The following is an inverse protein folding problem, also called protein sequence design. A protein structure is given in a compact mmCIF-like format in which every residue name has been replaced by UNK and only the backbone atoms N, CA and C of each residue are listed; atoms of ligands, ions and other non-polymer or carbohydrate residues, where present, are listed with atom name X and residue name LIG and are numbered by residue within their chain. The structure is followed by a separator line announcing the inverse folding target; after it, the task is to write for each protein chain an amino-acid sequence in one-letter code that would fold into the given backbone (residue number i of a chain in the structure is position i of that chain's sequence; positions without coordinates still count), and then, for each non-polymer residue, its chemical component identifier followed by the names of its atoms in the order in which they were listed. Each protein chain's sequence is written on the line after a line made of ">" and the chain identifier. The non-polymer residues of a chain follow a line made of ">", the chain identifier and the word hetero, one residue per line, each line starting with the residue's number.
data_IF_659295460677
#
_entry.id   IF_659295460677
#
_cell.length_a   1.000
_cell.length_b   1.000
_cell.length_c   1.000
_cell.angle_alpha   90.00
_cell.angle_beta   90.00
_cell.angle_gamma   90.00
#
_symmetry.space_group_name_H-M   'P 1'
#
loop_
_entity.id
_entity.type
_entity.pdbx_description
1 polymer ?
#
# COMPACT_ATOMS: atom_id res chain seq x y z
N UNK A 1 -7.76 -16.47 6.27
CA UNK A 1 -6.72 -16.16 7.86
C UNK A 1 -7.35 -17.46 8.92
N UNK A 2 -7.89 -18.84 8.46
CA UNK A 2 -8.15 -19.52 9.67
C UNK A 2 -7.10 -20.43 9.15
N UNK A 3 -6.02 -20.51 8.37
CA UNK A 3 -4.70 -21.75 8.48
C UNK A 3 -3.84 -20.51 9.37
N UNK A 4 -3.84 -19.49 9.54
CA UNK A 4 -2.89 -18.74 9.75
C UNK A 4 -3.24 -18.82 11.41
N UNK A 5 -3.95 -18.67 12.29
CA UNK A 5 -4.58 -19.59 13.57
C UNK A 5 -3.22 -20.52 14.23
N UNK A 6 -3.73 -21.55 13.40
CA UNK A 6 -2.42 -22.90 14.02
C UNK A 6 -1.02 -22.27 14.02
N UNK A 7 -0.56 -21.36 13.64
CA UNK A 7 0.50 -21.22 13.66
C UNK A 7 0.97 -20.02 14.88
N UNK A 8 -0.10 -19.89 15.44
CA UNK A 8 -0.03 -18.26 16.43
C UNK A 8 0.18 -19.16 17.83
N UNK A 9 1.15 -18.57 18.61
CA UNK A 9 1.69 -19.39 20.24
C UNK A 9 -0.27 -19.05 20.92
N UNK A 10 -0.74 -18.52 20.80
CA UNK A 10 -2.46 -18.79 21.30
C UNK A 10 -3.73 -19.93 20.73
N UNK A 11 -3.00 -19.95 19.36
CA UNK A 11 -4.27 -20.71 18.91
C UNK A 11 -5.63 -19.99 18.12
N UNK A 12 -5.58 -18.38 18.60
CA UNK A 12 -6.81 -17.68 18.25
C UNK A 12 -6.28 -17.08 17.23
N UNK A 13 -7.02 -16.10 16.27
CA UNK A 13 -6.98 -15.51 15.20
C UNK A 13 -6.62 -14.06 15.69
N UNK A 14 -5.70 -13.87 15.38
CA UNK A 14 -4.55 -12.41 15.32
C UNK A 14 -5.78 -11.13 15.33
N UNK A 15 -5.91 -10.06 16.23
CA UNK A 15 -6.72 -9.22 16.00
C UNK A 15 -6.48 -8.04 14.93
N UNK A 16 -7.18 -7.04 14.47
CA UNK A 16 -6.50 -6.08 12.75
C UNK A 16 -5.33 -5.63 13.37
N UNK A 17 -4.92 -5.09 14.64
CA UNK A 17 -4.01 -4.09 15.17
C UNK A 17 -3.00 -4.92 15.14
N UNK A 18 -3.01 -6.13 16.14
CA UNK A 18 -1.87 -6.95 15.43
C UNK A 18 -0.96 -7.50 14.49
N UNK A 19 -2.07 -7.76 13.79
CA UNK A 19 -1.97 -8.22 12.45
C UNK A 19 -0.85 -7.22 11.59
N UNK A 20 -1.63 -5.62 11.87
CA UNK A 20 -1.15 -4.49 11.10
C UNK A 20 0.71 -4.48 11.95
N UNK A 21 0.54 -4.39 13.45
CA UNK A 21 1.75 -4.44 13.40
C UNK A 21 3.39 -5.53 13.51
N UNK A 22 2.65 -6.99 13.38
CA UNK A 22 3.82 -8.04 13.08
C UNK A 22 3.78 -7.76 11.27
N UNK A 23 2.92 -7.37 10.69
CA UNK A 23 3.04 -7.25 9.23
C UNK A 23 4.39 -6.34 8.61
N UNK A 24 4.20 -5.05 9.40
CA UNK A 24 5.04 -3.98 9.50
C UNK A 24 6.26 -4.29 9.79
N UNK A 25 6.26 -4.62 11.42
CA UNK A 25 7.45 -5.28 12.11
C UNK A 25 8.48 -6.23 11.13
N UNK A 26 7.75 -7.06 10.94
CA UNK A 26 8.63 -7.89 10.05
C UNK A 26 9.16 -7.61 8.73
N UNK A 27 8.64 -6.91 8.11
CA UNK A 27 9.01 -5.67 7.11
C UNK A 27 10.48 -4.97 7.09
N UNK A 28 10.70 -4.33 8.40
CA UNK A 28 11.79 -3.82 8.47
C UNK A 28 13.21 -4.85 8.28
N UNK A 29 13.71 -6.09 8.53
CA UNK A 29 14.47 -6.61 8.28
C UNK A 29 15.09 -6.82 6.76
N UNK A 30 13.80 -7.21 6.44
CA UNK A 30 13.73 -7.44 4.88
C UNK A 30 14.70 -5.85 4.09
N UNK A 31 13.82 -4.99 4.62
CA UNK A 31 13.93 -3.75 4.10
C UNK A 31 15.70 -2.88 4.15
N UNK A 32 15.96 -3.56 5.67
CA UNK A 32 17.54 -3.43 6.11
C UNK A 32 18.35 -4.40 5.24
N UNK A 33 17.89 -5.79 4.76
CA UNK A 33 18.70 -6.60 4.09
C UNK A 33 19.07 -6.06 2.54
N UNK A 34 18.03 -5.49 2.25
CA UNK A 34 17.71 -5.09 0.50
C UNK A 34 18.63 -3.39 0.89
N UNK A 35 18.55 -2.52 1.69
CA UNK A 35 19.52 -1.27 1.66
C UNK A 35 20.51 -1.73 1.97
N UNK A 36 21.12 -2.75 2.52
CA UNK A 36 22.74 -3.41 2.79
C UNK A 36 22.96 -4.10 1.55
N UNK A 37 22.36 -5.21 0.78
CA UNK A 37 22.50 -5.55 -0.75
C UNK A 37 22.70 -4.55 -1.76
N UNK A 38 22.02 -3.57 -1.78
CA UNK A 38 22.55 -2.29 -2.92
C UNK A 38 23.36 -1.54 -2.32
N UNK A 39 24.27 -1.47 -1.17
CA UNK A 39 25.37 -0.83 -0.63
C UNK A 39 25.13 0.88 -0.30
N UNK A 40 23.45 0.89 -0.38
CA UNK A 40 22.85 2.43 -0.43
C UNK A 40 23.01 3.20 1.26
N UNK A 41 23.13 2.15 2.27
CA UNK A 41 23.21 2.41 3.90
C UNK A 41 23.91 3.42 4.05
N UNK A 42 25.10 3.54 3.60
CA UNK A 42 26.02 4.75 3.93
C UNK A 42 25.74 5.94 3.36
N UNK A 43 25.06 6.38 1.93
CA UNK A 43 24.41 7.32 1.22
C UNK A 43 23.41 7.55 2.18
N UNK A 44 22.21 6.64 2.77
CA UNK A 44 21.27 6.94 3.44
C UNK A 44 21.36 7.96 4.65
N UNK A 45 22.35 7.22 5.32
CA UNK A 45 23.18 7.83 6.91
C UNK A 45 23.58 9.15 6.78
N UNK A 46 24.13 9.20 5.93
CA UNK A 46 24.76 10.67 5.07
C UNK A 46 24.05 11.80 4.73
N UNK A 47 22.83 11.36 4.66
CA UNK A 47 21.64 12.15 3.55
C UNK A 47 21.27 13.53 4.89
N UNK A 48 21.64 15.04 3.44
CA UNK A 48 21.45 16.03 5.19
C UNK A 48 20.27 16.10 5.47
N UNK A 49 18.91 15.81 4.99
CA UNK A 49 17.50 15.97 5.02
C UNK A 49 17.50 15.28 6.31
N UNK A 50 18.07 13.72 6.54
CA UNK A 50 17.94 13.16 7.59
C UNK A 50 18.05 14.33 8.78
N UNK A 51 18.96 15.48 8.96
CA UNK A 51 19.17 16.28 10.37
C UNK A 51 17.77 17.02 10.06
N UNK A 52 17.00 17.80 8.89
CA UNK A 52 15.93 18.26 8.96
C UNK A 52 14.60 17.74 9.71
N UNK A 53 14.34 19.06 10.61
CA UNK A 53 13.21 18.64 11.75
C UNK A 53 11.97 18.78 11.20
N UNK A 54 12.11 19.21 9.90
CA UNK A 54 10.83 19.24 9.05
C UNK A 54 10.48 18.58 8.38
N UNK A 55 11.63 17.69 7.96
CA UNK A 55 11.43 16.45 7.13
C UNK A 55 11.25 15.11 7.76
N UNK A 56 11.70 15.07 8.84
CA UNK A 56 11.65 14.16 10.39
C UNK A 56 9.92 13.92 10.06
N UNK A 57 9.70 15.24 10.65
CA UNK A 57 7.80 15.39 10.73
C UNK A 57 7.42 15.02 9.83
N UNK A 58 7.16 15.26 8.59
CA UNK A 58 6.92 15.50 7.35
C UNK A 58 7.00 13.85 7.08
N UNK A 59 8.02 12.90 7.50
CA UNK A 59 8.28 11.54 7.30
C UNK A 59 7.51 10.37 8.66
N UNK A 60 7.62 11.28 9.72
CA UNK A 60 6.55 10.53 10.67
C UNK A 60 5.19 10.46 10.34
N UNK A 61 4.82 11.59 9.98
CA UNK A 61 3.63 11.87 9.81
C UNK A 61 2.94 10.68 8.25
N UNK A 62 3.68 10.46 7.10
CA UNK A 62 3.40 9.77 6.48
C UNK A 62 3.77 8.55 6.67
N UNK A 63 4.69 8.10 7.70
CA UNK A 63 4.53 6.81 8.70
C UNK A 63 2.94 6.56 9.32
N UNK A 64 2.63 7.46 9.97
CA UNK A 64 1.56 7.05 10.89
C UNK A 64 0.54 6.74 9.75
N UNK A 65 0.22 8.07 8.35
CA UNK A 65 -0.59 7.38 7.53
C UNK A 65 -0.17 6.06 6.83
N UNK A 66 1.14 5.83 6.76
CA UNK A 66 1.09 4.66 5.95
C UNK A 66 0.51 3.33 6.62
N UNK A 67 0.67 3.40 8.52
CA UNK A 67 0.31 2.61 9.04
C UNK A 67 -1.14 2.44 8.99
N UNK A 68 -1.91 2.88 9.00
CA UNK A 68 -3.91 3.69 9.13
C UNK A 68 -3.80 2.93 7.88
N UNK A 69 -3.00 3.07 6.91
CA UNK A 69 -3.19 2.55 5.80
C UNK A 69 -3.00 0.92 5.41
N UNK A 70 -1.90 0.10 6.19
CA UNK A 70 -1.70 -0.93 6.44
C UNK A 70 -2.89 -1.90 6.88
N UNK A 71 -3.11 -0.95 8.44
CA UNK A 71 -4.22 -1.94 9.07
C UNK A 71 -5.75 -1.57 8.30
N UNK A 72 -5.98 -0.67 7.76
CA UNK A 72 -7.03 -0.60 7.34
C UNK A 72 -7.40 -1.79 6.38
N UNK A 73 -6.05 -2.27 5.05
CA UNK A 73 -6.11 -3.34 4.01
C UNK A 73 -6.22 -4.01 4.47
N UNK A 74 -5.12 -4.43 6.30
CA UNK A 74 -5.53 -6.13 6.13
C UNK A 74 -6.70 -5.96 7.01
N UNK A 75 -7.56 -5.30 7.53
CA UNK A 75 -8.51 -5.59 8.03
C UNK A 75 -9.55 -5.71 7.01
N UNK A 76 -9.85 -5.00 6.21
CA UNK A 76 -10.39 -5.24 4.57
C UNK A 76 -10.38 -6.81 4.11
N UNK A 77 -8.93 -7.11 4.28
CA UNK A 77 -8.62 -8.27 3.91
C UNK A 77 -9.11 -9.90 4.71
N UNK A 78 -9.45 -9.55 6.12
CA UNK A 78 -10.13 -10.53 7.10
C UNK A 78 -11.52 -10.27 6.89
N UNK A 79 -11.76 -9.55 6.46
CA UNK A 79 -13.27 -9.52 6.26
C UNK A 79 -14.15 -10.07 4.94
N UNK A 80 -13.08 -10.14 3.91
CA UNK A 80 -13.27 -9.79 2.44
C UNK A 80 -12.16 -11.07 1.81
N UNK A 81 -12.61 -11.12 0.40
CA UNK A 81 -11.58 -12.30 -0.17
C UNK A 81 -9.99 -11.57 -0.58
N UNK A 82 -9.24 -12.15 -1.11
CA UNK A 82 -7.97 -11.46 -1.68
C UNK A 82 -8.45 -10.92 -3.07
N UNK A 83 -9.27 -11.40 -3.80
CA UNK A 83 -9.39 -11.41 -5.00
C UNK A 83 -9.94 -9.95 -5.02
N UNK A 84 -11.44 -9.35 -3.71
CA UNK A 84 -11.80 -8.56 -4.02
C UNK A 84 -11.33 -7.64 -3.54
N UNK A 85 -10.07 -7.73 -2.36
CA UNK A 85 -8.85 -6.66 -1.81
C UNK A 85 -7.95 -5.94 -3.02
N UNK A 86 -7.62 -6.74 -4.07
CA UNK A 86 -7.05 -6.76 -5.43
C UNK A 86 -8.12 -5.99 -6.20
N UNK A 87 -8.61 -6.34 -6.79
CA UNK A 87 -10.41 -5.38 -7.19
C UNK A 87 -10.26 -4.01 -6.93
N UNK A 88 -10.36 -3.85 -5.48
CA UNK A 88 -10.73 -2.41 -4.69
C UNK A 88 -9.18 -1.40 -5.05
N UNK A 89 -7.90 -2.51 -5.03
CA UNK A 89 -6.94 -1.89 -4.99
C UNK A 89 -6.85 -1.37 -6.33
N UNK A 90 -6.89 -2.27 -7.18
CA UNK A 90 -6.87 -1.82 -8.55
C UNK A 90 -8.04 -0.58 -9.20
N UNK A 91 -9.22 -0.52 -8.63
CA UNK A 91 -10.11 0.33 -8.56
C UNK A 91 -9.73 1.94 -7.93
N UNK A 92 -8.80 1.94 -6.88
CA UNK A 92 -8.46 2.93 -6.22
C UNK A 92 -7.10 3.78 -7.59
N UNK A 93 -7.04 2.94 -8.00
CA UNK A 93 -5.80 3.89 -8.72
C UNK A 93 -6.11 4.47 -9.64
N UNK A 94 -8.03 4.31 -10.57
CA UNK A 94 -8.25 5.41 -11.24
C UNK A 94 -8.63 6.47 -10.79
N UNK A 95 -9.00 6.64 -9.47
CA UNK A 95 -9.64 8.64 -9.13
C UNK A 95 -7.81 9.06 -8.50
N UNK A 96 -7.33 8.09 -8.09
CA UNK A 96 -5.58 9.02 -7.63
C UNK A 96 -5.64 9.80 -9.04
N UNK A 97 -5.24 8.64 -10.27
CA UNK A 97 -4.89 9.09 -11.49
C UNK A 97 -5.31 10.06 -11.72
N UNK A 98 -6.96 10.23 -11.77
CA UNK A 98 -7.35 11.84 -12.33
C UNK A 98 -7.25 13.21 -11.35
N UNK A 99 -7.38 12.84 -9.67
CA UNK A 99 -6.84 13.62 -8.81
C UNK A 99 -5.53 14.53 -9.26
N UNK A 100 -4.18 13.07 -9.61
CA UNK A 100 -3.16 13.27 -10.10
C UNK A 100 -2.77 14.37 -11.22
N UNK A 101 -3.63 14.21 -12.31
CA UNK A 101 -3.56 14.97 -13.27
C UNK A 101 -4.32 16.43 -12.90
N UNK A 102 -5.15 16.40 -12.36
CA UNK A 102 -5.78 17.89 -11.84
C UNK A 102 -4.61 18.60 -11.10
N UNK A 103 -4.19 18.04 -9.92
CA UNK A 103 -3.71 18.70 -9.09
C UNK A 103 -2.03 19.10 -9.62
N UNK A 104 -1.73 18.14 -10.52
CA UNK A 104 -0.34 18.67 -10.44
C UNK A 104 -0.42 19.64 -12.10
N UNK A 105 -1.83 19.74 -12.59
CA UNK A 105 -1.54 20.65 -14.30
C UNK A 105 -1.19 19.90 -15.24
N UNK A 106 -1.45 18.50 -15.20
CA UNK A 106 -0.32 17.47 -16.58
C UNK A 106 -0.90 17.75 -17.91
N UNK A 107 -0.10 17.86 -18.86
CA UNK A 107 -0.91 18.11 -20.30
C UNK A 107 -1.83 17.04 -20.17
N UNK A 108 -2.58 17.55 -20.89
CA UNK A 108 -4.15 16.12 -21.22
C UNK A 108 -3.50 15.39 -22.40
N UNK A 109 -2.95 14.77 -22.74
CA UNK A 109 -2.46 14.49 -23.83
C UNK A 109 -3.10 13.31 -24.33
N UNK A 110 -3.24 12.40 -25.55
CA UNK A 110 -4.39 11.72 -25.56
C UNK A 110 -3.79 9.94 -25.38
N UNK A 111 -2.61 9.80 -25.15
CA UNK A 111 -1.91 8.79 -24.88
C UNK A 111 -2.27 8.91 -22.74
N UNK A 112 -2.04 10.17 -22.52
CA UNK A 112 -2.63 9.71 -20.72
C UNK A 112 -3.63 9.62 -20.73
N UNK A 113 -4.87 10.37 -21.35
CA UNK A 113 -6.42 9.84 -21.24
C UNK A 113 -6.67 8.93 -21.33
N UNK A 114 -6.21 7.74 -22.53
CA UNK A 114 -6.54 6.84 -23.12
C UNK A 114 -6.31 5.67 -21.78
N UNK A 115 -4.66 5.88 -21.42
CA UNK A 115 -4.14 4.76 -20.40
C UNK A 115 -5.06 5.02 -19.06
N UNK A 116 -5.64 5.99 -18.31
CA UNK A 116 -6.55 5.98 -18.08
C UNK A 116 -7.77 5.50 -18.30
N UNK A 117 -8.06 5.61 -19.36
CA UNK A 117 -9.64 5.37 -19.69
C UNK A 117 -9.86 3.42 -19.58
N UNK A 118 -8.49 2.95 -20.45
CA UNK A 118 -8.16 1.63 -20.29
C UNK A 118 -8.29 1.26 -19.34
N UNK A 119 -7.57 1.78 -17.91
CA UNK A 119 -7.07 1.16 -16.94
C UNK A 119 -8.43 1.38 -15.92
N UNK A 120 -9.28 2.12 -16.46
CA UNK A 120 -11.06 2.55 -15.73
C UNK A 120 -11.96 1.44 -16.31
N UNK A 121 -11.72 0.99 -17.28
CA UNK A 121 -12.37 -0.15 -18.17
C UNK A 121 -12.33 -1.68 -17.67
N UNK A 122 -10.73 -1.65 -17.41
CA UNK A 122 -9.91 -2.98 -17.24
C UNK A 122 -10.73 -3.19 -15.81
N UNK A 123 -10.97 -2.12 -14.16
CA UNK A 123 -11.52 -2.42 -13.26
C UNK A 123 -12.31 -2.53 -13.21
N UNK A 124 -13.57 -1.96 -13.84
CA UNK A 124 -15.02 -1.86 -13.75
C UNK A 124 -15.67 -3.48 -14.70
N UNK A 125 -14.46 -3.74 -15.67
CA UNK A 125 -14.94 -5.24 -16.45
C UNK A 125 -14.59 -6.08 -15.28
N UNK A 126 -13.31 -5.76 -14.54
CA UNK A 126 -12.90 -7.08 -13.49
C UNK A 126 -14.03 -7.13 -12.45
N UNK A 127 -14.97 -5.72 -11.66
CA UNK A 127 -15.66 -5.75 -10.75
C UNK A 127 -17.02 -6.85 -10.93
N UNK A 128 -17.30 -6.32 -12.32
CA UNK A 128 -18.65 -7.06 -13.21
C UNK A 128 -18.35 -8.68 -12.75
N UNK A 129 -17.39 -9.03 -13.63
CA UNK A 129 -16.94 -10.40 -13.85
C UNK A 129 -17.12 -10.74 -12.52
N UNK A 130 -16.18 -10.33 -11.38
CA UNK A 130 -16.29 -10.89 -10.02
C UNK A 130 -17.63 -11.02 -9.23
N UNK A 131 -18.62 -10.19 -9.55
CA UNK A 131 -20.10 -10.07 -8.88
C UNK A 131 -20.53 -11.54 -9.86
N UNK A 132 -20.15 -11.71 -10.82
CA UNK A 132 -20.97 -13.21 -11.63
C UNK A 132 -20.65 -14.57 -11.24
N UNK A 133 -19.55 -14.51 -10.21
CA UNK A 133 -18.95 -15.41 -9.78
C UNK A 133 -19.28 -15.98 -8.38
#
# INVERSE_FOLDING_TARGET
>A
MDRVAKHTTTGKRLGGLSMAFYNNLSSLPFIGAMVLLMGKARTVWQEPDLHNSTFLAVAALSGFIGFGLSFTSLWFLSTTTPSIYSLVGSLNQVPVSLIGLLAFNVPWTLPNLLSIAVGAAAAVLFAIAKSKQ
#
